data_IF_006366189355
#
_entry.id   IF_006366189355
#
_cell.length_a   1.000
_cell.length_b   1.000
_cell.length_c   1.000
_cell.angle_alpha   90.00
_cell.angle_beta   90.00
_cell.angle_gamma   90.00
#
_symmetry.space_group_name_H-M   'P 1'
#
loop_
_entity.id
_entity.type
_entity.pdbx_description
1 polymer ?
#
# COMPACT_ATOMS: atom_id res chain seq x y z
N UNK A 1 9.00 -24.00 1.09
CA UNK A 1 8.04 -23.21 2.02
C UNK A 1 7.47 -21.93 1.16
N UNK A 2 6.72 -21.09 1.24
CA UNK A 2 5.90 -20.03 0.46
C UNK A 2 5.96 -18.95 1.25
N UNK A 3 6.89 -17.50 0.83
CA UNK A 3 6.84 -16.70 0.99
C UNK A 3 6.02 -15.86 0.54
N UNK A 4 5.29 -14.62 0.27
CA UNK A 4 4.43 -13.78 0.05
C UNK A 4 4.97 -12.41 0.68
N UNK A 5 5.40 -11.70 -0.40
CA UNK A 5 6.09 -9.93 -0.46
C UNK A 5 4.68 -8.86 -1.20
N UNK A 6 5.15 -8.10 -0.41
CA UNK A 6 4.02 -6.60 -1.16
C UNK A 6 5.46 -5.51 -1.29
N UNK A 7 5.07 -5.13 -2.71
CA UNK A 7 5.94 -3.86 -2.84
C UNK A 7 4.72 -2.91 -2.78
N UNK A 8 5.07 -1.71 -2.30
CA UNK A 8 4.34 -0.75 -2.39
C UNK A 8 4.93 0.87 -2.07
N UNK A 9 4.72 1.77 -2.25
CA UNK A 9 4.70 3.04 -2.40
C UNK A 9 4.81 3.67 -0.70
N UNK A 10 6.00 4.62 -0.63
CA UNK A 10 6.50 5.03 0.69
C UNK A 10 4.65 6.43 0.76
N UNK A 11 3.74 6.21 2.14
CA UNK A 11 2.94 6.83 2.55
C UNK A 11 3.29 8.21 3.13
N UNK A 12 3.00 9.33 3.52
CA UNK A 12 3.43 10.09 4.15
C UNK A 12 3.86 10.03 5.64
N UNK A 13 3.83 8.93 6.17
CA UNK A 13 3.92 8.25 7.36
C UNK A 13 4.90 7.65 7.47
N UNK A 14 5.31 6.68 6.38
CA UNK A 14 6.69 6.56 6.21
C UNK A 14 7.84 7.19 5.40
N UNK A 15 7.74 8.67 5.13
CA UNK A 15 8.38 9.77 4.61
C UNK A 15 9.30 10.68 5.96
N UNK A 16 7.74 10.43 6.67
CA UNK A 16 7.96 11.24 8.06
C UNK A 16 9.16 10.01 8.99
N UNK A 17 8.45 8.84 9.27
CA UNK A 17 9.53 7.87 9.93
C UNK A 17 10.84 8.13 9.37
N UNK A 18 11.06 7.94 7.91
CA UNK A 18 11.94 8.16 7.24
C UNK A 18 13.01 9.20 7.24
N UNK A 19 11.90 10.22 7.04
CA UNK A 19 12.70 11.78 7.55
C UNK A 19 13.52 11.89 8.82
N UNK A 20 12.81 10.82 10.35
CA UNK A 20 12.95 11.16 11.51
C UNK A 20 14.43 9.99 11.44
N UNK A 21 14.28 8.73 11.05
CA UNK A 21 15.73 8.01 11.32
C UNK A 21 16.51 8.66 9.60
N UNK A 22 16.47 9.41 8.76
CA UNK A 22 17.32 10.14 8.19
C UNK A 22 17.60 10.73 9.02
N UNK A 23 17.07 12.29 9.84
CA UNK A 23 17.44 13.07 10.68
C UNK A 23 18.59 12.76 11.58
N UNK A 24 18.07 11.29 12.48
CA UNK A 24 18.74 10.34 13.37
C UNK A 24 19.87 9.93 12.89
N UNK A 25 20.11 9.22 11.77
CA UNK A 25 21.28 9.43 10.46
C UNK A 25 22.22 10.02 10.51
N UNK A 26 21.76 11.25 9.89
CA UNK A 26 22.36 12.48 9.60
C UNK A 26 23.09 13.09 10.96
N UNK A 27 22.37 12.58 11.73
CA UNK A 27 23.03 13.07 13.28
C UNK A 27 24.27 12.13 14.06
N UNK A 28 24.21 11.07 12.90
CA UNK A 28 25.12 9.86 13.41
C UNK A 28 26.07 10.12 11.80
N UNK A 29 25.98 10.20 10.48
CA UNK A 29 26.25 10.43 9.42
C UNK A 29 27.25 12.01 9.04
N UNK A 30 26.74 13.02 10.17
CA UNK A 30 27.62 14.17 9.79
C UNK A 30 29.27 13.78 10.10
N UNK A 31 29.43 11.91 10.43
CA UNK A 31 30.32 11.16 10.49
C UNK A 31 30.98 11.03 9.28
N UNK A 32 30.39 10.67 8.09
CA UNK A 32 30.55 9.62 7.02
C UNK A 32 29.62 10.50 5.93
N UNK A 33 30.60 11.18 4.87
CA UNK A 33 29.74 11.32 3.68
C UNK A 33 29.45 10.16 2.62
N UNK A 34 27.96 10.47 2.40
CA UNK A 34 27.68 10.11 1.06
C UNK A 34 25.95 10.02 0.93
N UNK A 35 25.21 10.81 0.14
CA UNK A 35 24.13 10.42 0.00
C UNK A 35 23.08 9.74 -0.89
N UNK A 36 22.88 8.01 -0.51
CA UNK A 36 22.04 7.70 -1.34
C UNK A 36 20.22 7.99 -1.50
N UNK A 37 19.99 8.72 -2.62
CA UNK A 37 18.31 8.73 -1.98
C UNK A 37 17.30 7.17 -1.78
N UNK A 38 16.56 7.74 -1.05
CA UNK A 38 16.45 6.59 -0.31
C UNK A 38 15.18 6.52 -1.39
N UNK A 39 15.09 4.54 -0.88
CA UNK A 39 14.29 3.63 -1.78
C UNK A 39 12.79 4.12 -1.52
N UNK A 40 12.19 5.02 -3.22
CA UNK A 40 11.28 4.94 -3.74
C UNK A 40 9.76 3.90 -3.34
N UNK A 41 10.25 2.74 -3.18
CA UNK A 41 9.13 1.50 -3.13
C UNK A 41 9.54 0.97 -1.22
N UNK A 42 8.77 0.44 -0.60
CA UNK A 42 8.80 -0.28 0.14
C UNK A 42 8.49 -2.45 -0.07
N UNK A 43 8.91 -3.23 0.16
CA UNK A 43 9.20 -4.18 -0.14
C UNK A 43 9.08 -4.84 1.63
N UNK A 44 8.08 -5.71 1.81
CA UNK A 44 7.84 -6.41 3.21
C UNK A 44 6.96 -7.55 3.00
N UNK A 45 7.40 -8.27 3.99
CA UNK A 45 6.82 -10.16 3.69
C UNK A 45 5.45 -9.61 4.68
N UNK A 46 4.85 -10.31 4.10
CA UNK A 46 3.36 -10.64 4.75
C UNK A 46 3.01 -11.92 5.29
N UNK A 47 2.04 -12.13 6.03
CA UNK A 47 1.45 -13.21 6.80
C UNK A 47 0.34 -13.80 5.30
N UNK A 48 0.69 -15.24 5.42
CA UNK A 48 -0.18 -15.56 4.11
C UNK A 48 -1.82 -15.08 4.40
N UNK A 49 -1.79 -15.30 5.51
CA UNK A 49 -3.79 -14.86 5.75
C UNK A 49 -3.90 -13.21 5.54
N UNK A 50 -3.19 -12.33 5.44
CA UNK A 50 -3.20 -11.52 4.37
C UNK A 50 -2.89 -11.29 3.12
N UNK A 51 -1.90 -12.40 2.66
CA UNK A 51 -1.69 -12.41 1.09
C UNK A 51 -3.21 -13.12 0.52
N UNK A 52 -3.47 -13.78 1.25
CA UNK A 52 -4.41 -14.61 0.57
C UNK A 52 -6.06 -13.66 0.62
N UNK A 53 -6.21 -12.65 1.69
CA UNK A 53 -7.27 -11.56 1.18
C UNK A 53 -6.98 -10.39 0.55
N UNK A 54 -5.54 -10.31 0.06
CA UNK A 54 -5.36 -9.67 -0.71
C UNK A 54 -5.44 -9.79 -2.29
N UNK A 55 -5.21 -11.18 -2.29
CA UNK A 55 -5.33 -12.02 -3.93
C UNK A 55 -7.03 -12.66 -3.48
N UNK A 56 -7.96 -12.16 -2.88
CA UNK A 56 -9.69 -12.36 -2.89
C UNK A 56 -9.53 -11.62 -4.19
N UNK A 57 -10.97 -12.41 -4.75
CA UNK A 57 -11.36 -11.41 -5.92
C UNK A 57 -11.94 -9.98 -5.79
N UNK A 58 -12.53 -9.68 -4.69
CA UNK A 58 -13.44 -8.50 -4.31
C UNK A 58 -12.28 -7.52 -4.21
N UNK A 59 -10.94 -7.79 -3.13
CA UNK A 59 -10.15 -6.62 -3.46
C UNK A 59 -9.44 -6.59 -5.08
N UNK A 60 -8.95 -7.45 -5.37
CA UNK A 60 -8.44 -7.67 -6.81
C UNK A 60 -8.98 -6.80 -7.78
N UNK A 61 -10.79 -6.69 -7.72
CA UNK A 61 -11.80 -5.66 -8.45
C UNK A 61 -11.67 -4.22 -7.76
N UNK A 62 -11.44 -4.22 -6.88
CA UNK A 62 -10.98 -2.73 -6.08
C UNK A 62 -9.60 -2.12 -6.70
N UNK A 63 -8.97 -3.28 -6.81
CA UNK A 63 -7.29 -3.26 -6.91
C UNK A 63 -7.49 -1.97 -8.70
N UNK A 64 -8.10 -3.03 -9.36
CA UNK A 64 -8.20 -3.24 -10.92
C UNK A 64 -9.10 -1.58 -10.87
N UNK A 65 -10.01 -1.06 -10.80
CA UNK A 65 -10.94 -0.11 -10.76
C UNK A 65 -9.94 1.37 -10.22
N UNK A 66 -9.55 0.82 -9.15
CA UNK A 66 -8.57 1.75 -8.42
C UNK A 66 -6.99 2.18 -9.60
N UNK A 67 -7.01 1.45 -9.97
CA UNK A 67 -5.79 1.60 -10.70
C UNK A 67 -5.76 2.08 -11.97
N UNK A 68 -6.54 2.32 -12.66
CA UNK A 68 -7.41 3.31 -13.72
C UNK A 68 -7.35 4.48 -13.54
N UNK A 69 -6.53 5.49 -14.81
CA UNK A 69 -6.71 6.98 -14.45
C UNK A 69 -7.61 7.73 -13.69
N UNK A 70 -9.06 7.28 -13.61
CA UNK A 70 -10.33 7.74 -12.77
C UNK A 70 -10.04 7.94 -11.34
N UNK A 71 -10.45 9.29 -10.63
CA UNK A 71 -10.68 9.43 -9.67
C UNK A 71 -11.91 8.87 -8.86
N UNK A 72 -11.80 8.18 -8.02
CA UNK A 72 -13.19 7.58 -7.36
C UNK A 72 -13.84 7.58 -5.84
N UNK A 73 -14.61 8.48 -5.26
CA UNK A 73 -14.90 8.55 -3.91
C UNK A 73 -15.42 7.02 -3.31
N UNK A 74 -15.82 6.86 -2.36
CA UNK A 74 -16.24 5.77 -1.53
C UNK A 74 -17.59 5.06 -2.34
N UNK A 75 -18.11 6.43 -2.61
CA UNK A 75 -19.94 6.27 -3.59
C UNK A 75 -19.69 5.77 -4.80
N UNK A 76 -18.93 6.34 -5.80
CA UNK A 76 -18.35 5.53 -7.10
C UNK A 76 -17.84 5.26 -7.24
N UNK A 77 -17.20 4.19 -6.40
CA UNK A 77 -16.06 2.78 -6.26
C UNK A 77 -17.49 1.64 -6.30
N UNK A 78 -18.27 1.91 -5.18
CA UNK A 78 -19.14 1.25 -4.85
C UNK A 78 -20.29 0.79 -5.96
N UNK A 79 -20.80 2.11 -6.45
CA UNK A 79 -21.32 1.86 -7.97
C UNK A 79 -20.15 1.30 -8.84
N UNK A 80 -19.25 1.59 -8.89
CA UNK A 80 -18.01 0.48 -10.50
C UNK A 80 -17.98 -0.68 -9.85
N UNK A 81 -17.97 -1.17 -9.09
CA UNK A 81 -17.60 -2.89 -9.10
C UNK A 81 -19.24 -3.03 -8.34
N UNK A 82 -20.81 -2.84 -8.18
CA UNK A 82 -21.49 -3.31 -7.99
C UNK A 82 -21.75 -3.47 -6.50
N UNK A 83 -21.15 -2.97 -5.72
CA UNK A 83 -20.99 -3.72 -4.22
C UNK A 83 -21.93 -2.40 -3.27
N UNK A 84 -22.02 -2.69 -1.96
CA UNK A 84 -22.54 -1.63 -0.58
C UNK A 84 -21.57 -0.90 -0.70
N UNK A 85 -21.75 0.67 -0.01
CA UNK A 85 -20.74 0.93 0.47
C UNK A 85 -20.26 0.67 1.28
N UNK A 86 -21.08 0.14 2.65
CA UNK A 86 -20.05 -0.08 4.29
C UNK A 86 -19.13 -1.38 3.76
N UNK A 87 -19.27 -2.09 2.49
CA UNK A 87 -18.57 -3.04 1.98
C UNK A 87 -17.40 -3.04 1.62
N UNK A 88 -17.26 -2.14 0.39
CA UNK A 88 -16.42 -1.11 0.16
C UNK A 88 -15.03 -0.72 1.27
N UNK A 89 -15.85 0.17 2.16
CA UNK A 89 -15.33 0.76 3.34
C UNK A 89 -14.23 -0.43 3.79
N UNK A 90 -14.79 -1.26 4.33
CA UNK A 90 -14.03 -2.33 4.61
C UNK A 90 -13.27 -2.69 4.46
N UNK A 91 -13.17 -3.05 2.87
CA UNK A 91 -12.48 -3.35 2.14
C UNK A 91 -10.82 -2.22 1.94
N UNK A 92 -11.55 -1.17 1.71
CA UNK A 92 -10.08 0.13 1.58
C UNK A 92 -9.94 0.35 3.10
N UNK A 93 -10.14 0.06 4.04
CA UNK A 93 -9.93 -0.15 5.72
C UNK A 93 -8.40 -1.12 5.78
N UNK A 94 -8.80 -2.25 5.47
CA UNK A 94 -7.96 -3.26 4.76
C UNK A 94 -6.68 -3.06 4.23
N UNK A 95 -7.14 -2.21 3.29
CA UNK A 95 -5.51 -1.50 2.23
C UNK A 95 -5.09 -0.96 2.76
N UNK A 96 -5.71 0.32 3.42
CA UNK A 96 -5.02 1.47 4.52
C UNK A 96 -4.46 0.77 5.39
N UNK A 97 -4.72 -0.21 6.20
CA UNK A 97 -4.60 -1.12 7.89
C UNK A 97 -2.85 -1.55 7.31
N UNK A 98 -3.01 -1.95 6.16
CA UNK A 98 -1.52 -2.61 5.18
C UNK A 98 -1.08 -1.45 4.69
N UNK A 99 -1.27 0.10 4.52
CA UNK A 99 -0.31 0.95 4.05
C UNK A 99 -0.14 0.53 2.57
N UNK A 100 -1.15 -0.39 2.25
CA UNK A 100 -1.33 -0.41 0.44
C UNK A 100 -2.15 0.61 -0.49
N UNK A 101 -2.76 1.68 0.98
CA UNK A 101 -3.65 2.42 0.11
C UNK A 101 -3.86 3.61 1.15
N UNK A 102 -3.93 4.80 0.80
CA UNK A 102 -4.42 6.10 1.32
C UNK A 102 -5.80 6.85 0.88
N UNK A 103 -5.98 7.95 1.70
CA UNK A 103 -7.48 8.84 1.30
C UNK A 103 -6.49 10.06 1.33
N UNK A 104 -6.99 10.47 0.34
CA UNK A 104 -6.81 12.24 0.09
C UNK A 104 -8.06 13.10 0.20
N UNK A 105 -7.85 13.73 1.14
CA UNK A 105 -9.29 14.73 1.52
C UNK A 105 -9.18 15.46 0.12
N UNK A 106 -10.42 15.56 -0.33
CA UNK A 106 -10.94 16.50 -1.43
C UNK A 106 -12.09 17.59 -1.22
N UNK A 107 -12.32 18.23 -0.30
CA UNK A 107 -13.44 19.23 0.23
C UNK A 107 -13.87 18.10 1.31
N UNK A 108 -15.42 17.76 1.04
CA UNK A 108 -16.15 16.90 2.22
C UNK A 108 -16.02 15.08 1.34
N UNK A 109 -15.20 14.76 0.56
CA UNK A 109 -14.67 13.71 -0.30
C UNK A 109 -13.72 13.00 0.53
N UNK A 110 -13.71 11.85 0.06
CA UNK A 110 -12.62 10.77 0.31
C UNK A 110 -12.58 10.36 -0.42
N UNK A 111 -10.92 10.26 -1.31
CA UNK A 111 -10.43 9.84 -2.41
C UNK A 111 -9.88 8.80 -1.92
N UNK A 112 -9.79 7.71 -2.19
CA UNK A 112 -8.61 6.32 -1.92
C UNK A 112 -7.53 6.35 -2.96
N UNK A 113 -6.33 6.68 -2.91
CA UNK A 113 -5.11 6.38 -3.63
C UNK A 113 -4.35 5.17 -3.60
N UNK A 114 -4.03 4.09 -4.36
CA UNK A 114 -3.49 3.18 -4.58
C UNK A 114 -1.96 3.43 -4.18
N UNK A 115 -1.23 2.86 -2.74
CA UNK A 115 0.15 3.03 -2.84
C UNK A 115 0.98 1.75 -3.56
N UNK A 116 -0.14 0.77 -3.65
CA UNK A 116 0.40 -1.18 -4.06
C UNK A 116 0.76 -1.16 -5.42
N UNK A 117 1.81 -1.72 -5.79
CA UNK A 117 2.53 -1.38 -6.53
C UNK A 117 2.61 -3.59 -7.31
N UNK A 118 3.25 -4.26 -6.60
CA UNK A 118 2.92 -5.83 -6.88
C UNK A 118 2.88 -6.93 -5.66
N UNK A 119 2.72 -7.83 -5.84
CA UNK A 119 2.75 -9.24 -4.91
C UNK A 119 3.47 -9.76 -5.59
N UNK A 120 4.13 -10.79 -4.85
CA UNK A 120 5.85 -11.66 -4.87
C UNK A 120 5.24 -12.69 -4.33
N UNK A 121 4.86 -13.62 -4.92
CA UNK A 121 5.02 -15.26 -4.45
C UNK A 121 6.00 -15.71 -4.49
N UNK A 122 6.80 -16.14 -3.66
CA UNK A 122 8.12 -16.99 -3.48
C UNK A 122 8.01 -18.28 -2.79
N UNK A 123 8.28 -19.41 -3.91
CA UNK A 123 8.44 -20.86 -3.47
C UNK A 123 9.51 -21.42 -3.67
N UNK A 124 10.14 -21.65 -2.14
CA UNK A 124 11.09 -22.43 -2.23
C UNK A 124 11.25 -23.98 -2.29
N UNK A 125 11.88 -24.79 -3.41
CA UNK A 125 11.60 -26.47 -3.34
C UNK A 125 13.21 -26.35 -3.29
N UNK A 126 12.94 -27.92 -2.07
CA UNK A 126 14.47 -27.91 -1.80
C UNK A 126 14.28 -29.34 -2.57
N UNK A 127 15.44 -29.12 -3.75
CA UNK A 127 15.60 -30.50 -4.83
C UNK A 127 16.72 -31.63 -4.24
#
# INVERSE_FOLDING_TARGET
>A
MIKVFIERALTPEDLIEARRIARLRKAYLEYEEEGEEPPMWIREEVPLEVARRLLSDKIVEIVEVLSSKKEYNITKLAEAVHRSPPNIHRDLVFLKKHRLLTFIDRGREKIPVLLFKRVVIEVQSHS
#
